data_IF_099052129495
#
_entry.id   IF_099052129495
#
_cell.length_a   1.000
_cell.length_b   1.000
_cell.length_c   1.000
_cell.angle_alpha   90.00
_cell.angle_beta   90.00
_cell.angle_gamma   90.00
#
_symmetry.space_group_name_H-M   'P 1'
#
loop_
_entity.id
_entity.type
_entity.pdbx_description
1 polymer ?
#
# COMPACT_ATOMS: atom_id res chain seq x y z
N UNK A 1 6.07 16.41 -2.91
CA UNK A 1 5.30 15.58 -3.27
C UNK A 1 4.12 15.65 -4.35
N UNK A 2 3.85 14.60 -4.89
CA UNK A 2 2.76 14.44 -5.80
C UNK A 2 1.67 13.64 -5.46
N UNK A 3 0.63 14.18 -5.30
CA UNK A 3 -0.62 13.52 -4.71
C UNK A 3 -1.86 13.58 -5.97
N UNK A 4 -2.09 12.10 -6.60
CA UNK A 4 -2.54 12.10 -7.98
C UNK A 4 -3.73 11.37 -7.61
N UNK A 5 -5.19 11.48 -7.56
CA UNK A 5 -6.54 11.00 -7.69
C UNK A 5 -6.87 10.23 -8.50
N UNK A 6 -7.28 9.39 -8.77
CA UNK A 6 -7.96 8.35 -9.67
C UNK A 6 -9.35 7.52 -9.59
N UNK A 7 -10.49 7.76 -10.64
CA UNK A 7 -11.50 7.01 -10.24
C UNK A 7 -11.55 5.74 -11.35
N UNK A 8 -12.14 4.67 -10.94
CA UNK A 8 -12.49 3.33 -11.78
C UNK A 8 -13.45 3.46 -11.74
N UNK A 9 -14.35 2.38 -12.41
CA UNK A 9 -16.06 1.35 -12.63
C UNK A 9 -15.24 0.48 -12.13
N UNK A 10 -16.37 -0.08 -10.90
CA UNK A 10 -16.14 -1.77 -10.46
C UNK A 10 -14.69 -1.86 -10.34
N UNK A 11 -13.93 -3.21 -10.78
CA UNK A 11 -12.85 -3.90 -10.47
C UNK A 11 -11.93 -3.37 -11.89
N UNK A 12 -12.59 -2.56 -12.93
CA UNK A 12 -12.28 -2.75 -14.43
C UNK A 12 -11.12 -1.36 -14.01
N UNK A 13 -9.82 -1.60 -14.08
CA UNK A 13 -8.74 -0.39 -13.61
C UNK A 13 -8.39 -0.02 -14.85
N UNK A 14 -8.94 -0.68 -15.82
CA UNK A 14 -8.75 -0.05 -17.60
C UNK A 14 -9.70 1.29 -17.88
N UNK A 15 -10.48 1.73 -16.94
CA UNK A 15 -12.02 3.13 -16.50
C UNK A 15 -10.73 4.37 -15.93
N UNK A 16 -9.69 3.72 -15.80
CA UNK A 16 -8.96 4.93 -14.84
C UNK A 16 -9.15 6.23 -15.03
N UNK A 17 -9.96 7.05 -14.25
CA UNK A 17 -9.51 8.76 -14.93
C UNK A 17 -9.43 9.35 -13.82
N UNK A 18 -8.03 10.35 -14.11
CA UNK A 18 -7.34 10.85 -13.52
C UNK A 18 -8.59 11.97 -12.94
N UNK A 19 -8.57 12.41 -11.77
CA UNK A 19 -9.65 13.33 -11.12
C UNK A 19 -8.92 13.90 -10.58
N UNK A 20 -7.62 14.48 -10.31
CA UNK A 20 -6.50 15.47 -9.43
C UNK A 20 -7.05 16.88 -9.44
N UNK A 21 -6.91 17.30 -10.90
CA UNK A 21 -7.24 18.43 -11.16
C UNK A 21 -8.48 19.35 -10.98
N UNK A 22 -9.59 18.15 -10.44
CA UNK A 22 -11.03 18.59 -10.15
C UNK A 22 -10.97 18.60 -8.58
N UNK A 23 -10.15 17.32 -7.80
CA UNK A 23 -10.17 17.70 -6.47
C UNK A 23 -9.55 18.70 -6.36
N UNK A 24 -8.35 19.14 -7.10
CA UNK A 24 -7.92 21.10 -6.79
C UNK A 24 -8.47 21.94 -6.83
N UNK A 25 -9.44 22.22 -7.70
CA UNK A 25 -10.71 23.49 -8.30
C UNK A 25 -11.75 23.09 -7.21
N UNK A 26 -11.88 22.01 -6.37
CA UNK A 26 -12.59 21.90 -5.57
C UNK A 26 -12.16 22.19 -3.85
N UNK A 27 -10.86 22.65 -4.10
CA UNK A 27 -10.14 22.99 -3.25
C UNK A 27 -9.22 22.36 -2.05
N UNK A 28 -9.48 20.87 -2.51
CA UNK A 28 -8.37 20.36 -1.75
C UNK A 28 -7.00 20.18 -1.70
N UNK A 29 -6.49 20.18 -0.28
CA UNK A 29 -5.13 19.78 -0.29
C UNK A 29 -4.50 18.46 -0.27
N UNK A 30 -3.49 17.98 -0.82
CA UNK A 30 -2.58 16.68 -0.94
C UNK A 30 -2.79 16.14 0.26
N UNK A 31 -3.08 16.66 1.02
CA UNK A 31 -3.33 16.37 2.87
C UNK A 31 -4.18 15.86 2.81
N UNK A 32 -5.35 16.01 2.46
CA UNK A 32 -7.23 15.80 2.20
C UNK A 32 -7.88 14.83 1.19
N UNK A 33 -6.52 14.71 -0.07
CA UNK A 33 -6.72 13.74 -1.01
C UNK A 33 -6.43 12.57 -0.38
N UNK A 34 -4.99 12.67 0.28
CA UNK A 34 -4.39 10.88 0.70
C UNK A 34 -5.48 10.95 2.17
N UNK A 35 -5.86 11.71 2.54
CA UNK A 35 -6.59 11.10 3.88
C UNK A 35 -7.58 10.16 3.91
N UNK A 36 -7.91 9.96 2.55
CA UNK A 36 -9.26 8.93 2.60
C UNK A 36 -8.54 7.24 2.77
N UNK A 37 -6.96 7.63 2.36
CA UNK A 37 -6.46 6.07 2.96
C UNK A 37 -6.06 5.76 4.42
N UNK A 38 -5.82 7.37 4.86
CA UNK A 38 -5.12 7.05 6.72
C UNK A 38 -7.01 6.75 7.69
N UNK A 39 -7.23 5.74 6.78
CA UNK A 39 -8.55 5.35 7.42
C UNK A 39 -8.11 4.51 8.87
N UNK A 40 -6.68 4.50 9.22
CA UNK A 40 -6.34 4.21 10.13
C UNK A 40 -6.40 5.32 11.65
N UNK A 41 -7.51 5.14 11.77
CA UNK A 41 -8.13 5.73 13.08
C UNK A 41 -8.74 7.37 12.55
N UNK A 42 -10.02 6.86 12.61
CA UNK A 42 -10.86 8.24 13.16
C UNK A 42 -10.18 9.59 13.65
N UNK A 43 -9.52 10.25 12.65
CA UNK A 43 -9.34 11.70 12.86
C UNK A 43 -10.37 12.57 12.47
N UNK A 44 -10.99 12.83 13.51
CA UNK A 44 -12.57 13.75 13.88
C UNK A 44 -12.03 15.12 13.06
N UNK A 45 -10.60 15.40 12.97
CA UNK A 45 -10.15 17.22 12.70
C UNK A 45 -9.98 16.86 11.02
N UNK A 46 -10.45 15.79 10.36
CA UNK A 46 -9.82 16.00 9.07
C UNK A 46 -12.19 16.22 8.25
N UNK A 47 -12.23 17.05 7.57
CA UNK A 47 -13.43 17.47 7.58
C UNK A 47 -13.80 16.63 6.95
N UNK A 48 -15.10 15.98 6.77
CA UNK A 48 -15.77 15.48 6.18
C UNK A 48 -15.66 15.23 4.29
N UNK A 49 -15.07 14.58 4.11
CA UNK A 49 -14.10 14.67 2.59
C UNK A 49 -16.04 14.83 1.58
N UNK A 50 -16.88 14.21 1.86
CA UNK A 50 -17.71 13.78 0.99
C UNK A 50 -18.43 14.71 1.12
N UNK A 51 -18.79 15.75 2.31
CA UNK A 51 -19.22 16.46 2.77
C UNK A 51 -18.45 17.99 2.06
N UNK A 52 -17.25 17.82 1.43
CA UNK A 52 -16.96 19.02 0.29
C UNK A 52 -16.86 18.76 -0.87
N UNK A 53 -16.94 17.68 -1.43
CA UNK A 53 -17.71 17.06 -2.58
C UNK A 53 -19.13 17.52 -2.90
N UNK A 54 -19.80 17.18 -1.84
CA UNK A 54 -21.16 17.70 -2.12
C UNK A 54 -21.54 19.49 -2.30
N UNK A 55 -20.16 20.11 -1.34
CA UNK A 55 -20.44 21.91 -1.27
C UNK A 55 -19.55 22.16 -3.06
N UNK A 56 -18.87 21.26 -3.36
CA UNK A 56 -18.21 21.56 -4.54
C UNK A 56 -18.84 21.29 -5.55
N UNK A 57 -20.12 20.49 -6.03
CA UNK A 57 -20.99 20.21 -7.10
C UNK A 57 -19.73 19.88 -8.23
N UNK A 58 -19.03 19.27 -8.25
CA UNK A 58 -18.00 19.54 -9.31
C UNK A 58 -18.87 17.85 -9.96
N UNK A 59 -18.78 17.51 -11.55
CA UNK A 59 -19.79 16.70 -11.97
C UNK A 59 -19.10 15.16 -11.83
N UNK A 60 -17.75 15.14 -11.93
CA UNK A 60 -16.86 14.33 -11.97
C UNK A 60 -16.67 13.93 -10.59
N UNK A 61 -16.57 14.80 -9.74
CA UNK A 61 -16.43 14.29 -8.19
C UNK A 61 -18.01 13.69 -7.82
N UNK A 62 -18.54 14.54 -7.98
CA UNK A 62 -20.09 13.55 -7.45
C UNK A 62 -20.58 12.08 -7.81
N UNK A 63 -19.63 11.51 -8.98
CA UNK A 63 -20.16 10.27 -9.06
C UNK A 63 -19.74 9.55 -7.89
N UNK A 64 -18.39 9.71 -7.20
CA UNK A 64 -17.90 8.91 -6.05
C UNK A 64 -19.17 9.44 -5.10
N UNK A 65 -20.39 9.86 -4.69
CA UNK A 65 -21.27 9.82 -3.90
C UNK A 65 -22.64 9.10 -4.47
N UNK A 66 -22.71 8.99 -6.07
CA UNK A 66 -24.27 8.94 -6.61
C UNK A 66 -23.54 7.64 -7.42
N UNK A 67 -22.88 7.13 -7.68
CA UNK A 67 -22.76 6.13 -8.77
C UNK A 67 -22.02 4.83 -7.81
N UNK A 68 -23.14 3.80 -7.91
CA UNK A 68 -22.71 2.76 -6.50
C UNK A 68 -22.05 1.85 -6.56
N UNK A 69 -21.52 2.37 -7.98
CA UNK A 69 -19.45 0.88 -8.25
C UNK A 69 -18.73 1.70 -8.93
N UNK A 70 -18.44 3.13 -8.73
CA UNK A 70 -17.33 4.11 -8.46
C UNK A 70 -16.66 3.84 -7.40
N UNK A 71 -15.49 3.68 -7.95
CA UNK A 71 -14.20 3.11 -6.99
C UNK A 71 -13.34 4.25 -6.87
N UNK A 72 -12.24 4.67 -6.33
CA UNK A 72 -10.85 5.28 -6.29
C UNK A 72 -9.97 4.94 -5.84
N UNK A 73 -8.73 5.37 -6.61
CA UNK A 73 -7.35 4.77 -5.94
C UNK A 73 -6.24 6.40 -5.80
N UNK A 74 -5.79 6.37 -4.82
CA UNK A 74 -4.49 7.50 -4.97
C UNK A 74 -3.18 6.76 -4.89
N UNK A 75 -2.31 8.28 -5.30
CA UNK A 75 -1.29 7.74 -5.72
C UNK A 75 -0.26 8.79 -5.09
N UNK A 76 0.71 8.62 -4.03
CA UNK A 76 1.74 9.54 -3.97
C UNK A 76 3.06 9.60 -4.33
N UNK A 77 3.44 10.26 -5.22
CA UNK A 77 5.09 10.04 -5.74
C UNK A 77 5.42 10.93 -4.89
N UNK A 78 6.74 10.47 -4.34
CA UNK A 78 8.14 11.46 -3.71
C UNK A 78 8.97 11.96 -4.77
N UNK A 79 9.11 13.32 -5.25
CA UNK A 79 10.83 13.46 -5.92
C UNK A 79 11.29 14.63 -5.67
N UNK A 80 12.87 14.32 -6.15
CA UNK A 80 13.62 15.08 -5.38
C UNK A 80 15.02 14.98 -6.48
N UNK A 81 15.88 16.10 -6.76
CA UNK A 81 16.65 15.83 -7.44
C UNK A 81 18.02 15.94 -6.77
N UNK A 82 18.89 14.83 -7.66
CA UNK A 82 20.19 14.05 -6.81
C UNK A 82 21.40 14.51 -7.95
N UNK A 83 22.22 15.02 -7.46
CA UNK A 83 23.34 15.10 -8.33
C UNK A 83 24.44 13.48 -7.95
N UNK A 84 24.75 13.26 -9.04
CA UNK A 84 25.92 12.34 -8.75
C UNK A 84 27.32 12.70 -9.54
N UNK A 85 28.23 12.19 -8.33
CA UNK A 85 29.57 12.55 -8.59
C UNK A 85 30.40 11.27 -9.66
N UNK A 86 30.82 11.96 -10.54
CA UNK A 86 31.87 11.04 -11.08
C UNK A 86 32.45 9.80 -10.51
N UNK A 87 32.59 8.82 -11.09
CA UNK A 87 33.40 7.74 -10.54
C UNK A 87 33.53 7.58 -8.55
N UNK A 88 32.27 7.61 -7.98
CA UNK A 88 32.10 7.34 -6.54
C UNK A 88 30.47 6.76 -6.38
N UNK A 89 30.67 6.03 -5.36
CA UNK A 89 29.36 5.54 -4.48
C UNK A 89 28.50 6.55 -4.05
N UNK A 90 27.56 6.98 -4.43
CA UNK A 90 26.04 7.69 -4.05
C UNK A 90 25.24 6.49 -2.84
N UNK A 91 25.28 6.52 -1.67
CA UNK A 91 24.76 5.90 -0.27
C UNK A 91 22.94 6.98 -0.37
N UNK A 92 22.12 6.20 -0.63
CA UNK A 92 20.55 6.53 -0.39
C UNK A 92 19.87 6.08 0.64
N UNK A 93 19.07 6.68 2.08
CA UNK A 93 18.63 6.25 2.59
C UNK A 93 16.96 6.72 2.46
N UNK A 94 16.19 6.05 2.88
CA UNK A 94 14.82 6.23 2.54
C UNK A 94 14.32 5.86 3.92
N UNK A 95 13.56 6.58 4.71
CA UNK A 95 12.76 5.99 5.79
C UNK A 95 11.54 7.08 5.79
N UNK A 96 10.04 6.15 5.52
CA UNK A 96 8.87 6.49 5.72
C UNK A 96 8.38 5.63 6.41
N UNK A 97 6.71 6.04 6.70
CA UNK A 97 5.63 4.70 7.28
C UNK A 97 5.26 4.34 5.96
N UNK A 98 5.13 3.09 6.08
CA UNK A 98 4.50 2.35 3.96
C UNK A 98 3.13 2.39 4.71
N UNK A 99 2.53 2.36 3.26
CA UNK A 99 0.90 2.36 2.98
C UNK A 99 0.65 1.03 3.07
N UNK A 100 -0.09 0.67 4.37
CA UNK A 100 0.06 -1.15 4.45
C UNK A 100 -1.76 -1.16 4.61
N UNK A 101 -1.82 -2.01 3.32
CA UNK A 101 -3.18 -2.94 2.95
C UNK A 101 -3.68 -3.76 4.00
N UNK A 102 -4.54 -4.51 3.66
CA UNK A 102 -5.56 -5.18 5.20
C UNK A 102 -7.43 -5.57 4.62
N UNK A 103 -7.27 -6.43 5.43
CA UNK A 103 -8.86 -6.88 5.26
C UNK A 103 -8.69 -7.46 6.72
N UNK A 104 -10.37 -7.46 7.23
CA UNK A 104 -10.88 -8.02 8.16
C UNK A 104 -10.91 -9.34 8.39
N UNK A 105 -11.00 -10.04 7.39
CA UNK A 105 -11.39 -11.50 6.95
C UNK A 105 -10.82 -12.04 6.46
N UNK A 106 -9.87 -12.99 7.07
CA UNK A 106 -8.65 -13.94 6.54
C UNK A 106 -9.45 -15.42 6.22
N UNK A 107 -9.89 -15.81 4.87
CA UNK A 107 -10.16 -17.46 4.77
C UNK A 107 -9.11 -17.95 3.87
N UNK A 108 -9.43 -19.54 3.38
CA UNK A 108 -8.58 -19.86 2.88
C UNK A 108 -8.81 -19.60 1.05
N UNK A 109 -9.64 -18.93 0.86
CA UNK A 109 -9.79 -18.31 -0.64
C UNK A 109 -8.23 -17.57 -0.84
N UNK A 110 -7.48 -16.92 0.23
CA UNK A 110 -6.76 -16.01 0.17
C UNK A 110 -5.09 -16.37 0.32
N UNK A 111 -5.33 -17.43 0.95
CA UNK A 111 -3.88 -18.53 1.17
C UNK A 111 -2.71 -18.27 -0.37
N UNK A 112 -3.21 -18.05 -1.07
CA UNK A 112 -2.74 -17.98 -2.92
C UNK A 112 -2.16 -16.74 -2.77
N UNK A 113 -3.11 -15.79 -2.49
CA UNK A 113 -2.09 -14.43 -2.43
C UNK A 113 -1.20 -13.89 -1.45
N UNK A 114 -0.84 -15.03 0.18
CA UNK A 114 -0.58 -14.59 0.72
C UNK A 114 0.84 -15.94 1.02
N UNK A 115 0.78 -16.76 -0.40
CA UNK A 115 2.16 -17.69 -0.25
C UNK A 115 2.39 -18.36 1.20
N UNK A 116 1.22 -19.03 1.84
CA UNK A 116 1.13 -19.48 3.08
C UNK A 116 1.67 -21.35 2.58
N UNK A 117 2.76 -21.37 3.53
CA UNK A 117 3.74 -22.78 4.02
C UNK A 117 2.60 -23.28 4.58
N UNK A 118 2.59 -24.69 4.71
CA UNK A 118 1.70 -25.94 5.31
C UNK A 118 1.85 -25.59 7.18
N UNK A 119 2.99 -24.62 7.28
CA UNK A 119 3.16 -24.85 9.12
C UNK A 119 2.42 -23.68 9.58
N UNK A 120 2.55 -22.51 8.39
CA UNK A 120 2.13 -21.02 8.73
C UNK A 120 0.47 -21.27 8.59
N UNK A 121 -0.60 -22.08 8.03
CA UNK A 121 -1.29 -22.35 7.54
C UNK A 121 -2.08 -22.86 8.61
N UNK A 122 -1.76 -24.28 9.15
CA UNK A 122 -1.73 -24.65 10.55
C UNK A 122 -1.88 -23.55 11.70
N UNK A 123 -0.91 -23.13 11.88
CA UNK A 123 -0.43 -21.66 12.91
C UNK A 123 -2.12 -20.96 12.36
N UNK A 124 -2.27 -20.55 11.29
CA UNK A 124 -3.51 -19.27 11.36
C UNK A 124 -4.65 -20.19 11.46
N UNK A 125 -4.89 -21.28 11.61
CA UNK A 125 -6.29 -22.22 11.39
C UNK A 125 -5.97 -22.46 13.58
N UNK A 126 -5.11 -22.19 14.15
CA UNK A 126 -4.91 -22.62 15.65
C UNK A 126 -5.44 -21.07 16.19
N UNK A 127 -4.68 -20.46 15.41
CA UNK A 127 -4.80 -18.59 15.65
C UNK A 127 -6.63 -18.69 16.00
N UNK A 128 -7.13 -18.44 14.55
CA UNK A 128 -8.49 -18.12 14.24
C UNK A 128 -9.49 -19.20 15.18
N UNK A 129 -9.18 -20.22 15.50
CA UNK A 129 -10.25 -20.83 16.24
C UNK A 129 -11.79 -20.82 15.16
N UNK A 130 -12.36 -20.16 15.58
CA UNK A 130 -14.12 -20.35 15.83
C UNK A 130 -14.35 -18.65 14.88
N UNK A 131 -12.73 -17.95 14.70
CA UNK A 131 -13.36 -16.35 14.25
C UNK A 131 -12.33 -15.67 13.03
N UNK A 132 -13.14 -15.10 12.42
CA UNK A 132 -12.10 -14.62 11.32
C UNK A 132 -11.26 -13.90 11.91
N UNK A 133 -10.08 -14.23 11.16
CA UNK A 133 -8.46 -13.19 11.21
C UNK A 133 -8.34 -11.44 10.72
N UNK A 134 -8.57 -10.94 11.15
CA UNK A 134 -7.84 -9.79 10.28
C UNK A 134 -6.22 -9.97 9.81
N UNK A 135 -5.92 -9.13 8.58
CA UNK A 135 -4.83 -9.11 8.12
C UNK A 135 -4.16 -7.95 7.57
N UNK A 136 -2.92 -7.68 7.31
CA UNK A 136 -2.14 -6.86 6.88
C UNK A 136 -1.29 -7.66 5.70
N UNK A 137 -1.10 -6.44 5.13
CA UNK A 137 -0.75 -6.98 3.40
C UNK A 137 0.68 -5.77 3.34
N UNK A 138 1.65 -6.30 2.81
CA UNK A 138 3.09 -4.80 2.59
C UNK A 138 3.30 -5.56 1.19
N UNK A 139 3.78 -4.70 0.13
CA UNK A 139 4.08 -4.90 -1.17
C UNK A 139 5.57 -4.32 -1.25
N UNK A 140 6.70 -4.98 -1.33
CA UNK A 140 7.80 -4.37 -1.65
C UNK A 140 8.38 -4.01 -3.54
N UNK A 141 8.22 -3.35 -3.97
CA UNK A 141 8.69 -3.23 -5.87
C UNK A 141 9.99 -3.35 -5.48
N UNK A 142 10.62 -4.19 -6.57
CA UNK A 142 12.00 -4.73 -6.75
C UNK A 142 12.17 -3.82 -8.38
N UNK A 143 11.02 -4.36 -9.45
CA UNK A 143 10.75 -4.25 -10.87
C UNK A 143 11.35 -3.39 -11.20
N UNK A 144 10.95 -2.00 -10.88
CA UNK A 144 11.97 -1.03 -11.60
C UNK A 144 12.79 -0.71 -11.14
N UNK A 145 13.79 -1.49 -10.40
CA UNK A 145 15.19 -1.53 -10.29
C UNK A 145 15.35 -1.72 -11.94
N UNK A 146 14.63 -2.84 -12.69
CA UNK A 146 15.02 -2.61 -14.13
C UNK A 146 15.27 -0.97 -15.20
N UNK A 147 15.21 0.12 -14.21
CA UNK A 147 15.29 1.36 -15.40
C UNK A 147 16.24 1.58 -14.77
N UNK A 148 17.35 1.25 -13.93
CA UNK A 148 19.04 1.79 -13.86
C UNK A 148 19.80 1.26 -15.06
N UNK A 149 21.03 1.51 -14.96
CA UNK A 149 21.84 1.01 -15.83
C UNK A 149 22.41 0.12 -15.51
N UNK A 150 22.21 -0.96 -14.33
CA UNK A 150 22.48 -2.19 -14.18
C UNK A 150 21.18 -2.80 -13.17
N UNK A 151 21.61 -4.03 -13.02
CA UNK A 151 20.80 -4.80 -12.13
C UNK A 151 21.09 -4.49 -10.44
N UNK A 152 19.82 -4.91 -9.82
CA UNK A 152 19.97 -4.93 -8.67
C UNK A 152 20.83 -6.49 -8.28
N UNK A 153 22.05 -5.94 -7.76
CA UNK A 153 23.18 -7.08 -7.63
C UNK A 153 22.74 -7.58 -6.11
N UNK A 154 22.63 -7.31 -5.51
CA UNK A 154 22.79 -7.84 -3.68
C UNK A 154 21.14 -6.79 -3.39
N UNK A 155 20.68 -7.93 -2.56
CA UNK A 155 19.34 -7.14 -2.22
C UNK A 155 19.25 -8.07 -0.61
N UNK A 156 18.78 -7.31 0.44
CA UNK A 156 18.18 -7.82 1.60
C UNK A 156 16.87 -7.22 2.19
N UNK A 157 15.83 -8.05 2.70
CA UNK A 157 14.78 -7.53 2.84
C UNK A 157 15.31 -8.06 4.73
N UNK A 158 14.22 -7.20 5.42
CA UNK A 158 14.79 -7.50 6.90
C UNK A 158 12.89 -7.29 7.11
N UNK A 159 11.89 -8.20 7.64
CA UNK A 159 10.73 -7.79 7.80
C UNK A 159 10.85 -8.22 9.59
N UNK A 160 10.13 -7.71 10.63
CA UNK A 160 10.40 -7.62 12.06
C UNK A 160 8.73 -7.47 12.31
N UNK A 161 8.62 -8.36 13.58
CA UNK A 161 7.46 -8.30 13.95
C UNK A 161 7.17 -9.23 14.97
N UNK A 162 5.99 -8.71 15.57
CA UNK A 162 5.88 -9.17 17.00
C UNK A 162 5.70 -10.87 17.70
N UNK A 163 6.09 -11.16 18.98
CA UNK A 163 5.78 -11.95 18.67
C UNK A 163 4.70 -13.50 18.41
N UNK A 164 3.67 -12.75 18.84
CA UNK A 164 2.57 -12.99 18.42
C UNK A 164 1.88 -13.27 17.03
N UNK A 165 2.50 -12.42 16.37
CA UNK A 165 2.18 -12.19 15.11
C UNK A 165 2.63 -13.21 14.11
N UNK A 166 1.66 -13.70 13.00
CA UNK A 166 2.13 -14.92 11.83
C UNK A 166 2.72 -13.57 10.44
N UNK A 167 3.47 -14.43 10.13
CA UNK A 167 4.25 -13.16 8.91
C UNK A 167 4.86 -14.33 7.84
N UNK A 168 3.91 -14.07 6.77
CA UNK A 168 4.58 -14.73 5.54
C UNK A 168 4.92 -14.24 4.29
N UNK A 169 5.48 -14.47 3.49
CA UNK A 169 6.38 -13.69 2.44
C UNK A 169 6.15 -14.62 0.91
N UNK A 170 5.72 -13.73 -0.03
CA UNK A 170 5.89 -13.98 -1.31
C UNK A 170 6.95 -13.54 -2.31
N UNK A 171 7.92 -14.33 -2.46
CA UNK A 171 9.05 -14.04 -3.07
C UNK A 171 9.28 -14.87 -4.53
N UNK A 172 9.30 -14.42 -5.55
CA UNK A 172 9.88 -15.15 -6.41
C UNK A 172 10.73 -14.61 -7.37
N UNK A 173 11.81 -14.44 -6.54
CA UNK A 173 13.19 -14.03 -7.39
C UNK A 173 14.30 -15.13 -6.88
N UNK A 174 15.71 -14.81 -7.18
CA UNK A 174 16.83 -16.06 -6.76
C UNK A 174 17.07 -15.71 -5.32
N UNK A 175 16.62 -16.38 -4.98
CA UNK A 175 17.18 -16.53 -3.66
C UNK A 175 16.92 -17.64 -2.32
N UNK A 176 17.77 -17.37 -0.99
CA UNK A 176 16.92 -17.80 -0.16
C UNK A 176 15.83 -16.87 0.86
N UNK A 177 14.91 -17.55 1.21
CA UNK A 177 14.02 -16.39 2.37
C UNK A 177 14.22 -17.42 3.13
N UNK A 178 15.21 -16.65 4.55
CA UNK A 178 15.22 -17.06 5.72
C UNK A 178 14.64 -16.50 6.62
N UNK A 179 13.48 -17.08 7.63
CA UNK A 179 12.58 -17.03 8.29
C UNK A 179 13.58 -17.10 9.86
N UNK A 180 13.51 -15.58 10.52
CA UNK A 180 14.54 -15.60 11.25
C UNK A 180 13.57 -15.41 12.72
N UNK A 181 13.16 -16.64 14.23
CA UNK A 181 12.41 -15.99 14.95
C UNK A 181 13.48 -15.28 16.19
N UNK A 182 12.85 -14.96 17.62
CA UNK A 182 13.51 -13.62 18.22
C UNK A 182 14.87 -14.34 18.79
N UNK A 183 14.64 -15.63 18.66
CA UNK A 183 15.80 -16.49 19.34
C UNK A 183 17.20 -16.01 18.89
N UNK A 184 17.50 -15.18 18.07
CA UNK A 184 18.83 -15.35 17.12
C UNK A 184 18.94 -14.03 16.86
N UNK A 185 18.67 -12.89 17.92
CA UNK A 185 19.30 -11.64 17.34
C UNK A 185 20.01 -11.68 18.45
N UNK A 186 21.48 -12.26 18.81
CA UNK A 186 22.60 -11.80 19.50
C UNK A 186 23.64 -11.17 18.16
#
# INVERSE_FOLDING_TARGET
MHVRAFLYKGHDEQSELDVTVAFRQCGFSDKEILSAYHHVNYDESLPNIYAKIRACKHPTLYRLITEQDTHWKLQAIYEWTQTFKANTVTRINHSYRPMVDGGVFFDESLDSNFCLDKATRQNLDKKAGTHPLSYSALGYVLTTGANWAKPIERFKLTAERDGDEIVSFCWAGRGKVKKWGRANLK
#
